data_IF_692798267129
#
_entry.id   IF_692798267129
#
_cell.length_a   1.000
_cell.length_b   1.000
_cell.length_c   1.000
_cell.angle_alpha   90.00
_cell.angle_beta   90.00
_cell.angle_gamma   90.00
#
_symmetry.space_group_name_H-M   'P 1'
#
loop_
_entity.id
_entity.type
_entity.pdbx_description
1 polymer ?
#
# COMPACT_ATOMS: atom_id res chain seq x y z
N UNK A 1 2.27 -0.82 0.20
CA UNK A 1 3.14 -0.43 1.20
C UNK A 1 3.86 -1.74 1.34
N UNK A 2 5.63 -1.48 1.39
CA UNK A 2 6.27 -2.68 1.93
C UNK A 2 7.13 -1.99 2.83
N UNK A 3 7.24 -0.93 3.67
CA UNK A 3 7.44 0.09 4.59
C UNK A 3 7.78 -1.27 6.13
N UNK A 4 8.83 -0.74 6.23
CA UNK A 4 9.02 -1.76 7.83
C UNK A 4 7.41 -1.54 8.87
N UNK A 5 7.21 -0.43 8.86
CA UNK A 5 6.06 0.17 9.80
C UNK A 5 4.60 -0.87 9.70
N UNK A 6 4.82 -1.41 8.16
CA UNK A 6 3.78 -2.72 7.91
C UNK A 6 4.20 -3.89 8.36
N UNK A 7 4.74 -3.78 9.83
CA UNK A 7 5.58 -4.88 10.58
C UNK A 7 4.48 -5.17 11.77
N UNK A 8 4.01 -3.90 11.87
CA UNK A 8 3.52 -3.76 13.08
C UNK A 8 2.13 -4.54 13.45
N UNK A 9 1.80 -5.23 14.68
CA UNK A 9 1.11 -5.75 15.18
C UNK A 9 -0.11 -5.23 15.44
N UNK A 10 -0.40 -4.17 15.35
CA UNK A 10 -1.67 -3.45 16.41
C UNK A 10 -3.33 -3.78 15.24
N UNK A 11 -2.65 -4.26 14.21
CA UNK A 11 -3.56 -5.06 13.41
C UNK A 11 -3.46 -6.73 13.05
N UNK A 12 -4.25 -7.66 13.65
CA UNK A 12 -3.85 -9.05 12.93
C UNK A 12 -3.79 -9.64 11.76
N UNK A 13 -3.15 -10.37 11.40
CA UNK A 13 -1.40 -10.85 12.48
C UNK A 13 -0.37 -9.87 12.05
N UNK A 14 -0.35 -8.98 11.26
CA UNK A 14 0.54 -7.62 10.81
C UNK A 14 -0.23 -6.70 9.60
N UNK A 15 0.01 -5.52 9.63
CA UNK A 15 -0.23 -4.87 8.75
C UNK A 15 -0.05 -5.37 7.40
N UNK A 16 0.87 -5.84 7.02
CA UNK A 16 1.13 -6.48 5.83
C UNK A 16 0.40 -7.52 5.30
N UNK A 17 0.34 -8.59 6.52
CA UNK A 17 -0.36 -9.48 6.02
C UNK A 17 -1.79 -9.42 6.15
N UNK A 18 -2.23 -8.15 6.67
CA UNK A 18 -3.73 -7.97 6.70
C UNK A 18 -4.10 -7.14 5.06
N UNK A 19 -2.89 -6.31 4.52
CA UNK A 19 -3.20 -6.12 3.31
C UNK A 19 -2.78 -6.84 2.51
N UNK A 20 -2.20 -8.27 2.21
CA UNK A 20 -1.79 -8.97 1.66
C UNK A 20 -3.91 -9.46 1.41
N UNK A 21 -4.06 -9.86 2.54
CA UNK A 21 -5.53 -10.42 2.57
C UNK A 21 -6.68 -10.10 1.71
N UNK A 22 -7.06 -8.84 2.28
CA UNK A 22 -7.79 -7.66 1.18
C UNK A 22 -7.29 -8.05 -0.10
N UNK A 23 -6.17 -7.39 -0.57
CA UNK A 23 -6.16 -7.49 -2.01
C UNK A 23 -6.33 -9.03 -2.46
N UNK A 24 -6.43 -10.11 -1.80
CA UNK A 24 -6.55 -11.12 -2.24
C UNK A 24 -8.01 -11.51 -2.33
N UNK A 25 -8.76 -10.47 -1.27
CA UNK A 25 -10.30 -10.79 -1.35
C UNK A 25 -10.72 -10.27 -2.36
N UNK A 26 -10.29 -8.54 -2.82
CA UNK A 26 -10.25 -8.06 -4.08
C UNK A 26 -10.02 -8.56 -5.58
N UNK A 27 -8.95 -9.46 -5.52
CA UNK A 27 -8.89 -10.10 -6.40
C UNK A 27 -9.61 -11.52 -6.85
N UNK A 28 -10.45 -12.01 -5.83
CA UNK A 28 -11.46 -12.92 -6.25
C UNK A 28 -13.03 -12.68 -6.22
N UNK A 29 -13.40 -11.33 -6.16
CA UNK A 29 -14.75 -10.50 -6.65
C UNK A 29 -14.12 -10.14 -8.22
N UNK A 30 -12.60 -9.92 -8.99
CA UNK A 30 -12.92 -9.91 -10.36
C UNK A 30 -12.79 -10.67 -11.24
N UNK A 31 -13.11 -10.51 -12.39
CA UNK A 31 -13.83 -11.42 -13.30
C UNK A 31 -13.30 -11.23 -14.26
N UNK A 32 -13.06 -10.21 -15.21
CA UNK A 32 -12.67 -10.14 -16.88
C UNK A 32 -11.64 -8.73 -16.55
N UNK A 33 -11.28 -8.78 -15.06
CA UNK A 33 -10.50 -7.02 -14.82
C UNK A 33 -8.95 -7.64 -15.40
N UNK A 34 -8.00 -6.35 -15.67
CA UNK A 34 -6.26 -6.68 -15.05
C UNK A 34 -5.91 -6.28 -14.00
N UNK A 35 -5.09 -7.21 -13.28
CA UNK A 35 -4.36 -6.49 -12.26
C UNK A 35 -3.30 -6.48 -12.23
N UNK A 36 -2.45 -5.02 -11.83
CA UNK A 36 -0.94 -5.32 -11.25
C UNK A 36 -0.89 -5.00 -9.91
N UNK A 37 0.44 -4.91 -9.85
CA UNK A 37 0.98 -4.71 -8.53
C UNK A 37 1.91 -4.34 -8.52
N UNK A 38 2.18 -2.78 -7.92
CA UNK A 38 3.63 -2.16 -7.24
C UNK A 38 3.83 -2.33 -5.86
N UNK A 39 5.04 -3.26 -5.39
CA UNK A 39 5.66 -2.49 -4.34
C UNK A 39 6.59 -1.57 -4.07
N UNK A 40 6.10 -1.12 -2.66
CA UNK A 40 7.06 0.68 -2.74
C UNK A 40 7.02 0.51 -1.06
N UNK A 41 8.54 1.32 -0.93
CA UNK A 41 9.07 1.67 0.30
C UNK A 41 9.56 3.18 0.20
N UNK A 42 10.78 3.08 0.08
CA UNK A 42 11.40 4.64 -0.15
C UNK A 42 11.84 4.72 -1.53
N UNK A 43 11.20 3.55 -2.45
CA UNK A 43 11.47 3.44 -3.65
C UNK A 43 10.28 2.66 -4.08
N UNK A 44 9.74 2.86 -5.48
CA UNK A 44 8.22 1.93 -5.98
C UNK A 44 9.23 0.73 -7.02
N UNK A 45 8.51 -0.42 -6.90
CA UNK A 45 9.08 -1.21 -8.21
C UNK A 45 8.14 -1.72 -8.58
N UNK A 46 7.91 -1.99 -9.42
CA UNK A 46 6.78 -3.03 -10.39
C UNK A 46 7.13 -4.60 -10.02
N UNK A 47 5.99 -5.12 -9.17
CA UNK A 47 5.67 -6.51 -9.41
C UNK A 47 5.44 -7.49 -10.06
N UNK A 48 3.93 -6.84 -10.62
CA UNK A 48 3.57 -7.92 -11.73
C UNK A 48 2.84 -6.26 -12.27
N UNK A 49 2.95 -7.09 -13.42
CA UNK A 49 2.48 -6.01 -14.51
C UNK A 49 1.10 -6.65 -15.02
N UNK A 50 0.28 -5.41 -15.20
CA UNK A 50 -1.28 -5.48 -15.75
C UNK A 50 -1.54 -7.02 -16.48
N UNK A 51 -1.83 -7.49 -15.56
CA UNK A 51 -2.39 -9.27 -16.18
C UNK A 51 -3.99 -9.53 -15.88
N UNK A 52 -4.55 -10.45 -16.55
CA UNK A 52 -5.81 -11.39 -16.22
C UNK A 52 -5.11 -12.67 -15.73
N UNK A 53 -4.31 -13.05 -15.46
CA UNK A 53 -3.68 -14.39 -14.82
C UNK A 53 -3.52 -14.18 -13.29
N UNK A 54 -4.87 -13.85 -12.51
CA UNK A 54 -4.99 -14.01 -11.12
C UNK A 54 -4.39 -14.58 -10.08
N UNK A 55 -4.01 -16.30 -10.64
CA UNK A 55 -3.39 -17.10 -10.10
C UNK A 55 -2.05 -16.84 -10.21
N UNK A 56 -1.72 -16.44 -10.91
CA UNK A 56 0.02 -15.63 -10.83
C UNK A 56 0.32 -14.77 -9.98
N UNK A 57 -0.54 -13.43 -10.01
CA UNK A 57 -0.87 -12.59 -9.18
C UNK A 57 -0.70 -12.66 -7.67
N UNK A 58 -1.42 -14.12 -7.41
CA UNK A 58 -1.86 -14.03 -6.11
C UNK A 58 -0.36 -15.03 -5.83
N UNK A 59 -0.10 -15.78 -6.41
CA UNK A 59 1.25 -15.93 -6.12
C UNK A 59 1.97 -14.91 -5.34
N UNK A 60 2.70 -13.79 -6.67
CA UNK A 60 3.80 -12.98 -6.05
C UNK A 60 3.22 -12.21 -4.95
N UNK A 61 1.95 -11.76 -4.75
CA UNK A 61 1.31 -11.25 -3.38
C UNK A 61 1.76 -11.43 -2.28
N UNK A 62 1.74 -13.59 -2.50
CA UNK A 62 2.49 -14.20 -1.23
C UNK A 62 3.72 -14.07 -0.89
N UNK A 63 4.56 -13.23 -1.98
CA UNK A 63 6.05 -13.87 -1.67
C UNK A 63 6.80 -11.88 -1.50
N UNK A 64 5.68 -11.32 -1.54
CA UNK A 64 5.93 -9.63 -1.53
C UNK A 64 6.20 -9.69 0.11
N UNK A 65 7.48 -9.07 0.25
CA UNK A 65 7.82 -9.28 2.03
C UNK A 65 8.56 -7.62 2.37
N UNK A 66 8.70 -7.04 3.76
CA UNK A 66 9.41 -5.82 3.96
C UNK A 66 10.59 -6.22 3.60
N UNK A 67 11.23 -6.90 3.50
CA UNK A 67 12.86 -7.08 3.03
C UNK A 67 13.01 -7.13 1.14
N UNK A 68 12.20 -7.10 0.57
CA UNK A 68 12.54 -6.88 -0.98
C UNK A 68 13.12 -5.87 -1.31
N UNK A 69 12.77 -4.67 -0.50
CA UNK A 69 13.28 -3.01 -0.89
C UNK A 69 14.67 -2.87 0.24
N UNK A 70 15.65 -2.39 -0.11
CA UNK A 70 16.98 -2.41 1.01
C UNK A 70 16.82 -1.02 1.30
N UNK A 71 16.10 0.04 0.52
CA UNK A 71 16.10 1.41 0.84
C UNK A 71 14.87 1.47 1.99
N UNK A 72 14.52 2.30 2.91
CA UNK A 72 14.18 2.44 4.23
C UNK A 72 13.53 3.66 3.94
N UNK A 73 12.04 3.83 4.51
CA UNK A 73 11.30 5.10 4.43
C UNK A 73 10.06 5.01 3.74
N UNK A 74 9.05 5.90 3.72
CA UNK A 74 7.71 5.54 2.35
C UNK A 74 7.73 6.77 1.46
N UNK A 75 7.94 6.43 0.52
CA UNK A 75 7.75 6.98 -0.80
C UNK A 75 6.20 6.75 -1.41
N UNK A 76 5.04 7.51 -1.41
CA UNK A 76 4.02 7.48 -1.92
C UNK A 76 3.83 8.14 -3.58
N UNK A 77 4.09 9.14 -3.30
CA UNK A 77 4.76 10.17 -4.68
C UNK A 77 5.55 8.72 -5.96
N UNK A 78 6.56 8.04 -5.36
CA UNK A 78 7.03 7.27 -6.09
C UNK A 78 6.31 6.15 -6.77
N UNK A 79 5.44 5.95 -5.55
CA UNK A 79 4.06 4.64 -5.71
C UNK A 79 3.23 5.01 -6.78
N UNK A 80 2.52 5.95 -6.92
CA UNK A 80 1.67 6.78 -7.56
C UNK A 80 2.51 7.04 -9.18
N UNK A 81 3.28 7.58 -9.26
CA UNK A 81 4.43 8.03 -10.49
C UNK A 81 4.39 6.75 -10.90
N UNK A 82 4.43 5.72 -10.39
CA UNK A 82 4.98 4.48 -11.61
C UNK A 82 3.51 3.79 -11.60
N UNK A 83 2.87 3.80 -10.96
CA UNK A 83 1.52 3.29 -11.01
C UNK A 83 0.49 4.06 -12.28
N UNK A 84 0.79 4.80 -11.91
CA UNK A 84 0.02 5.91 -13.61
C UNK A 84 0.63 4.69 -15.07
N UNK A 85 2.02 5.11 -14.96
CA UNK A 85 2.15 4.50 -15.93
C UNK A 85 2.47 2.80 -16.30
N UNK A 86 1.58 2.20 -15.23
CA UNK A 86 1.13 1.28 -15.95
C UNK A 86 -0.03 0.88 -16.46
N UNK A 87 -1.01 1.75 -16.49
CA UNK A 87 -2.53 2.15 -17.29
C UNK A 87 -1.77 2.22 -18.71
N UNK A 88 -2.47 1.52 -19.56
CA UNK A 88 -2.31 1.71 -21.04
C UNK A 88 -3.03 3.31 -21.25
N UNK A 89 -2.65 4.25 -21.97
CA UNK A 89 -3.03 5.26 -22.11
C UNK A 89 -4.11 5.37 -23.37
N UNK A 90 -4.03 4.40 -24.22
CA UNK A 90 -5.24 4.42 -25.51
C UNK A 90 -6.55 3.73 -24.85
N UNK A 91 -6.52 3.07 -23.69
CA UNK A 91 -7.64 2.41 -23.74
C UNK A 91 -8.49 2.76 -22.53
N UNK A 92 -9.71 3.02 -23.16
CA UNK A 92 -11.34 3.32 -22.63
C UNK A 92 -11.58 2.41 -21.46
N UNK A 93 -10.72 1.59 -20.98
CA UNK A 93 -10.98 1.29 -19.58
C UNK A 93 -11.22 1.77 -18.54
N UNK A 94 -12.13 1.44 -17.54
CA UNK A 94 -11.96 2.11 -16.03
C UNK A 94 -10.67 2.01 -15.66
N UNK A 95 -10.08 2.41 -14.74
CA UNK A 95 -8.76 2.79 -14.05
C UNK A 95 -9.33 2.86 -12.54
N UNK A 96 -8.75 2.15 -12.09
CA UNK A 96 -8.75 1.98 -10.60
C UNK A 96 -7.27 2.02 -10.07
N UNK A 97 -7.23 3.06 -9.34
CA UNK A 97 -5.75 2.24 -8.35
C UNK A 97 -5.95 2.44 -6.60
N UNK A 98 -5.15 1.31 -6.27
CA UNK A 98 -5.75 1.05 -4.82
C UNK A 98 -4.49 1.11 -3.74
N UNK A 99 -4.14 2.27 -3.44
CA UNK A 99 -2.96 2.75 -2.30
C UNK A 99 -3.39 1.77 -1.35
N UNK A 100 -2.81 1.01 -0.81
CA UNK A 100 -2.85 0.39 0.32
C UNK A 100 -1.44 0.94 1.59
N UNK A 101 -1.62 1.30 2.49
CA UNK A 101 -0.43 2.29 3.37
C UNK A 101 -1.03 2.82 4.81
N UNK A 102 -0.17 2.73 5.87
CA UNK A 102 -0.44 3.31 7.35
C UNK A 102 0.08 4.72 6.69
N UNK A 103 0.11 5.40 5.81
CA UNK A 103 0.34 6.58 5.60
C UNK A 103 1.55 7.52 6.29
N UNK A 104 2.31 6.79 6.61
CA UNK A 104 3.62 7.42 7.12
C UNK A 104 4.40 7.89 6.26
N UNK A 105 4.71 9.10 5.58
CA UNK A 105 5.22 9.38 4.29
C UNK A 105 5.56 10.85 5.19
N UNK A 106 6.93 11.25 4.55
CA UNK A 106 7.10 12.55 5.46
C UNK A 106 7.25 13.97 4.39
N UNK A 107 7.10 13.68 2.82
CA UNK A 107 6.69 14.26 1.92
C UNK A 107 5.50 14.59 1.39
N UNK A 108 4.78 15.76 1.06
CA UNK A 108 3.91 16.26 0.35
C UNK A 108 3.72 15.51 -1.03
N UNK A 109 2.66 15.09 -1.50
CA UNK A 109 2.45 14.91 -3.07
C UNK A 109 2.38 15.69 -3.78
N UNK A 110 3.44 16.08 -4.52
CA UNK A 110 3.18 16.83 -5.86
C UNK A 110 2.05 17.28 -6.41
N UNK A 111 1.33 18.47 -6.47
CA UNK A 111 0.00 18.93 -7.29
C UNK A 111 0.46 18.49 -8.94
N UNK A 112 1.29 18.33 -9.25
CA UNK A 112 1.49 17.73 -10.57
C UNK A 112 1.07 16.11 -11.00
N UNK A 113 1.26 15.23 -10.01
CA UNK A 113 1.27 14.06 -9.76
C UNK A 113 -0.19 13.95 -9.78
N UNK A 114 -1.18 14.82 -8.94
CA UNK A 114 -2.46 14.53 -8.05
C UNK A 114 -3.46 14.58 -10.09
N UNK A 115 -2.66 16.12 -10.32
CA UNK A 115 -3.40 16.72 -12.07
C UNK A 115 -3.31 15.35 -13.13
N UNK A 116 -2.21 14.89 -12.60
CA UNK A 116 -1.96 13.76 -13.41
C UNK A 116 -2.48 12.30 -13.22
N UNK A 117 -2.80 11.84 -12.35
CA UNK A 117 -4.00 10.56 -11.77
C UNK A 117 -5.56 11.74 -12.42
N UNK A 118 -5.97 12.56 -11.97
CA UNK A 118 -7.05 12.81 -12.50
C UNK A 118 -7.34 13.14 -14.33
N UNK A 119 -6.14 13.62 -14.81
CA UNK A 119 -6.29 14.09 -16.52
C UNK A 119 -6.22 12.29 -17.10
N UNK A 120 -5.87 11.29 -16.32
CA UNK A 120 -5.97 10.15 -16.75
C UNK A 120 -7.00 9.20 -16.47
N UNK A 121 -8.44 10.11 -15.52
CA UNK A 121 -9.44 9.58 -15.22
C UNK A 121 -8.72 8.14 -14.37
N UNK A 122 -8.12 8.33 -13.42
CA UNK A 122 -7.81 7.50 -12.62
C UNK A 122 -8.14 7.38 -11.27
N UNK A 123 -9.30 6.22 -10.92
CA UNK A 123 -9.82 6.73 -9.69
C UNK A 123 -9.14 6.11 -8.67
N UNK A 124 -8.37 6.52 -7.39
CA UNK A 124 -7.45 6.29 -6.54
C UNK A 124 -8.29 6.30 -5.09
N UNK A 125 -8.20 4.59 -4.71
CA UNK A 125 -8.85 4.29 -3.66
C UNK A 125 -7.71 4.00 -2.65
N UNK A 126 -7.73 4.82 -1.33
CA UNK A 126 -6.63 4.45 -0.23
C UNK A 126 -7.58 3.95 0.61
N UNK A 127 -6.75 2.81 1.05
CA UNK A 127 -6.76 1.79 1.86
C UNK A 127 -6.14 2.15 3.62
N UNK A 128 -6.15 2.55 4.15
CA UNK A 128 -5.37 2.89 5.80
C UNK A 128 -5.19 1.68 6.35
N UNK A 129 -3.87 1.18 6.88
CA UNK A 129 -3.44 -0.10 7.82
C UNK A 129 -2.96 0.91 9.09
N UNK A 130 -3.08 0.18 10.64
CA UNK A 130 -3.16 0.38 11.50
C UNK A 130 -3.82 1.25 12.44
N UNK A 131 -3.05 1.02 13.33
CA UNK A 131 -4.14 2.57 14.68
C UNK A 131 -3.34 3.63 14.60
N UNK A 132 -4.19 4.79 14.81
CA UNK A 132 -4.00 5.65 15.17
C UNK A 132 -2.81 6.24 16.16
N UNK A 133 -3.57 5.12 17.37
CA UNK A 133 -2.64 5.41 18.88
C UNK A 133 -1.39 5.05 18.82
N UNK A 134 -0.78 4.14 17.53
CA UNK A 134 0.72 3.70 16.85
C UNK A 134 1.24 2.30 18.12
N UNK A 135 2.31 2.10 17.54
CA UNK A 135 2.37 0.38 17.87
C UNK A 135 4.05 0.47 17.63
N UNK A 136 4.32 -0.48 18.03
CA UNK A 136 6.12 -0.92 17.83
C UNK A 136 6.04 -1.87 16.79
N UNK A 137 7.14 -1.74 16.52
CA UNK A 137 7.53 -2.46 14.87
C UNK A 137 8.21 -3.95 15.44
N UNK A 138 7.77 -4.78 15.49
CA UNK A 138 8.91 -6.30 16.02
C UNK A 138 9.87 -6.33 14.84
N UNK A 139 10.82 -6.97 15.45
CA UNK A 139 11.71 -8.03 14.38
C UNK A 139 11.94 -9.34 14.94
N UNK A 140 11.57 -9.92 13.71
CA UNK A 140 11.88 -11.98 14.14
C UNK A 140 13.12 -12.10 13.31
N UNK A 141 13.36 -12.94 14.31
CA UNK A 141 14.30 -14.03 14.31
C UNK A 141 13.50 -15.41 14.21
N UNK A 142 13.70 -16.57 13.45
CA UNK A 142 13.57 -17.19 13.04
C UNK A 142 12.08 -17.58 13.80
N UNK A 143 10.93 -16.75 13.62
CA UNK A 143 9.47 -16.17 13.95
C UNK A 143 9.37 -16.03 15.53
N UNK A 144 10.47 -15.83 16.14
CA UNK A 144 10.59 -15.45 17.50
C UNK A 144 10.67 -13.52 17.76
N UNK A 145 9.95 -13.24 18.60
CA UNK A 145 10.26 -11.65 18.41
C UNK A 145 11.80 -11.34 19.27
N UNK A 146 12.68 -10.80 18.19
CA UNK A 146 13.98 -10.77 18.97
C UNK A 146 14.39 -9.72 19.49
N UNK A 147 13.94 -8.27 19.10
CA UNK A 147 13.81 -7.11 18.85
C UNK A 147 12.81 -5.91 18.25
N UNK A 148 12.75 -4.79 19.30
CA UNK A 148 11.83 -3.64 18.54
C UNK A 148 12.53 -3.03 17.38
N UNK A 149 12.12 -2.33 16.43
CA UNK A 149 12.89 -1.61 15.34
C UNK A 149 13.47 0.12 16.34
N UNK A 150 14.66 0.67 16.12
CA UNK A 150 14.79 1.89 16.79
C UNK A 150 15.15 2.31 15.44
N UNK A 151 15.66 3.80 16.43
CA UNK A 151 16.09 5.05 15.42
C UNK A 151 17.76 5.19 15.27
N UNK A 152 17.72 6.14 15.10
CA UNK A 152 19.05 6.49 15.07
C UNK A 152 20.13 6.79 16.35
N UNK A 153 18.98 7.58 17.31
CA UNK A 153 18.97 7.57 18.80
C UNK A 153 19.04 6.56 19.72
N UNK A 154 18.81 5.33 19.21
CA UNK A 154 18.41 4.04 19.75
C UNK A 154 17.05 3.79 20.87
N UNK A 155 15.98 4.59 20.28
CA UNK A 155 14.70 4.75 20.87
C UNK A 155 13.94 3.52 19.99
N UNK A 156 13.38 3.14 20.77
CA UNK A 156 11.98 2.32 20.11
C UNK A 156 11.29 2.75 19.08
N UNK A 157 10.87 3.13 18.12
CA UNK A 157 9.97 3.70 16.69
C UNK A 157 8.42 2.90 17.39
N UNK A 158 8.10 4.00 17.22
CA UNK A 158 6.06 3.50 17.37
C UNK A 158 5.95 4.12 15.90
N UNK A 159 5.37 3.49 15.19
CA UNK A 159 4.51 3.58 14.09
C UNK A 159 3.09 3.78 14.26
N UNK A 160 2.11 5.05 13.35
CA UNK A 160 0.72 5.44 13.44
C UNK A 160 0.77 5.37 12.41
N UNK A 161 -0.82 4.77 11.88
CA UNK A 161 -1.55 5.36 11.08
C UNK A 161 -1.59 6.89 10.67
N UNK A 162 -1.86 7.17 9.65
CA UNK A 162 -1.85 8.84 9.29
C UNK A 162 -2.94 8.68 7.89
N UNK A 163 -4.36 8.95 8.81
CA UNK A 163 -5.29 8.76 7.75
C UNK A 163 -5.53 10.25 7.54
N UNK A 164 -4.91 10.87 7.76
CA UNK A 164 -4.95 12.30 7.41
C UNK A 164 -4.61 12.53 5.81
N UNK A 165 -3.48 11.99 5.71
CA UNK A 165 -2.64 12.00 4.96
C UNK A 165 -3.75 11.55 3.55
N UNK A 166 -4.50 10.04 4.10
CA UNK A 166 -4.49 9.07 3.25
C UNK A 166 -6.01 9.51 2.56
N UNK A 167 -6.69 10.28 3.52
CA UNK A 167 -8.04 11.16 2.75
C UNK A 167 -7.97 11.57 1.86
N UNK A 168 -7.17 12.87 2.58
CA UNK A 168 -6.14 13.95 1.14
C UNK A 168 -5.92 13.14 0.23
N UNK A 169 -5.20 12.50 -0.03
CA UNK A 169 -4.83 11.58 -1.47
C UNK A 169 -5.92 10.91 -2.12
N UNK A 170 -7.07 10.02 -1.46
CA UNK A 170 -8.28 10.40 -1.71
C UNK A 170 -8.96 11.45 -2.73
N UNK A 171 -9.54 12.27 -1.40
CA UNK A 171 -9.94 13.48 -2.15
C UNK A 171 -10.09 13.94 -3.11
N UNK A 172 -8.16 14.11 -3.31
CA UNK A 172 -7.22 14.91 -4.33
C UNK A 172 -7.96 14.57 -5.96
N UNK A 173 -8.57 12.92 -6.17
CA UNK A 173 -8.61 12.57 -7.40
C UNK A 173 -10.36 12.02 -7.39
N UNK A 174 -10.97 12.35 -6.40
CA UNK A 174 -12.49 12.44 -6.26
C UNK A 174 -12.61 10.65 -5.76
N UNK A 175 -11.73 9.94 -5.31
CA UNK A 175 -11.48 8.90 -4.52
C UNK A 175 -12.22 8.78 -3.63
N UNK A 176 -12.04 7.54 -2.86
CA UNK A 176 -12.37 7.03 -1.17
C UNK A 176 -11.49 6.63 -0.35
N UNK A 177 -11.36 6.88 0.96
CA UNK A 177 -10.55 6.40 2.05
C UNK A 177 -11.12 5.42 2.54
N UNK A 178 -11.07 4.13 2.95
CA UNK A 178 -11.73 2.94 3.85
C UNK A 178 -10.66 2.88 4.70
N UNK A 179 -10.87 2.29 5.98
CA UNK A 179 -10.53 1.99 6.62
C UNK A 179 -9.98 0.11 6.64
N UNK A 180 -9.08 -0.16 6.76
CA UNK A 180 -8.52 -1.76 6.12
C UNK A 180 -8.54 -2.60 7.38
N UNK A 181 -8.26 -1.89 8.63
CA UNK A 181 -8.45 -2.69 10.22
C UNK A 181 -10.05 -3.46 9.90
N UNK A 182 -11.05 -2.57 9.30
CA UNK A 182 -12.26 -3.31 9.76
C UNK A 182 -12.32 -3.82 7.77
N UNK A 183 -11.88 -5.72 7.68
CA UNK A 183 -12.00 -5.91 6.45
C UNK A 183 -13.66 -6.11 5.67
N UNK A 184 -14.94 -6.16 6.08
CA UNK A 184 -16.39 -5.97 5.49
C UNK A 184 -16.36 -4.48 4.47
N UNK A 185 -15.88 -3.12 5.53
CA UNK A 185 -15.43 -1.70 4.57
C UNK A 185 -14.67 -1.85 3.38
N UNK A 186 -14.06 -2.78 3.65
CA UNK A 186 -13.11 -2.71 2.61
C UNK A 186 -12.97 -3.21 1.03
N UNK A 187 -14.33 -4.56 1.52
CA UNK A 187 -14.34 -5.70 0.56
C UNK A 187 -16.30 -4.71 -0.23
N UNK A 188 -16.89 -3.87 0.23
CA UNK A 188 -17.80 -3.45 0.14
C UNK A 188 -17.33 -2.01 -1.41
#
# INVERSE_FOLDING_TARGET
DVSKSMLAEDVAPNRLLRSKRIISEIINSLSSDRVGIVAYAAQAIPQVPLTTDFASVKNFLQVIDTDMLSSQGTSIDSALSLSVNFFDQNSETNRVLILISDGEDHDDIPDDLIDLISTNNISLITIGMGEEIGSTIPLRLNGVIDSYKKDGNGDVVITKRNSLILNKIADSSDGDYIDGNFTDEALE
#
